data_IF_646340608400
#
_entry.id   IF_646340608400
#
_cell.length_a   1.000
_cell.length_b   1.000
_cell.length_c   1.000
_cell.angle_alpha   90.00
_cell.angle_beta   90.00
_cell.angle_gamma   90.00
#
_symmetry.space_group_name_H-M   'P 1'
#
loop_
_entity.id
_entity.type
_entity.pdbx_description
1 polymer ?
#
# COMPACT_ATOMS: atom_id res chain seq x y z
N UNK A 1 -6.09 -12.85 21.34
CA UNK A 1 -7.01 -13.74 20.35
C UNK A 1 -6.78 -12.92 18.92
N UNK A 2 -5.59 -14.69 18.39
CA UNK A 2 -4.84 -13.79 17.06
C UNK A 2 -6.38 -13.83 16.10
N UNK A 3 -6.51 -12.86 15.45
CA UNK A 3 -7.79 -12.91 13.82
C UNK A 3 -6.69 -13.43 12.84
N UNK A 4 -7.50 -14.06 12.19
CA UNK A 4 -6.86 -14.30 10.68
C UNK A 4 -7.72 -13.50 9.87
N UNK A 5 -7.16 -13.19 8.70
CA UNK A 5 -7.72 -12.84 7.62
C UNK A 5 -7.21 -13.61 6.54
N UNK A 6 -8.26 -14.21 5.32
CA UNK A 6 -7.61 -14.56 4.42
C UNK A 6 -7.46 -13.40 3.36
N UNK A 7 -6.19 -13.44 2.70
CA UNK A 7 -5.77 -12.15 1.13
C UNK A 7 -6.29 -12.92 -0.01
N UNK A 8 -7.85 -12.75 -0.32
CA UNK A 8 -8.32 -13.32 -1.69
C UNK A 8 -7.80 -12.30 -3.00
N UNK A 9 -6.84 -13.00 -3.62
CA UNK A 9 -6.19 -12.99 -5.02
C UNK A 9 -7.30 -11.98 -6.09
N UNK A 10 -7.35 -11.16 -6.16
CA UNK A 10 -8.45 -10.60 -7.09
C UNK A 10 -7.63 -10.23 -8.52
N UNK A 11 -8.45 -11.05 -9.83
CA UNK A 11 -7.78 -10.71 -11.01
C UNK A 11 -7.53 -9.79 -11.82
N UNK A 12 -8.33 -8.58 -10.60
CA UNK A 12 -8.06 -7.10 -11.17
C UNK A 12 -7.04 -6.47 -11.21
N UNK A 13 -6.23 -6.00 -12.31
CA UNK A 13 -5.18 -5.21 -12.26
C UNK A 13 -4.93 -3.69 -11.89
N UNK A 14 -6.36 -3.14 -11.37
CA UNK A 14 -6.25 -2.00 -11.44
C UNK A 14 -5.93 -1.67 -9.73
N UNK A 15 -5.63 -0.72 -9.24
CA UNK A 15 -5.72 -0.30 -7.89
C UNK A 15 -6.79 0.55 -7.21
N UNK A 16 -7.97 0.48 -7.62
CA UNK A 16 -9.12 1.35 -6.86
C UNK A 16 -9.41 2.13 -5.83
N UNK A 17 -8.30 1.92 -4.88
CA UNK A 17 -8.56 2.22 -2.87
C UNK A 17 -7.28 2.29 -2.96
N UNK A 18 -6.97 3.33 -1.95
CA UNK A 18 -5.35 3.40 -1.39
C UNK A 18 -6.13 3.87 0.44
N UNK A 19 -5.01 3.08 1.65
CA UNK A 19 -5.55 3.00 2.91
C UNK A 19 -4.23 4.12 3.67
N UNK A 20 -4.85 4.94 4.45
CA UNK A 20 -3.55 5.74 5.48
C UNK A 20 -4.19 5.21 7.17
N UNK A 21 -3.17 5.28 7.85
CA UNK A 21 -3.19 5.34 9.43
C UNK A 21 -2.73 6.65 10.00
N UNK A 22 -3.52 7.43 10.38
CA UNK A 22 -3.39 8.87 10.89
C UNK A 22 -2.81 8.98 12.38
N UNK A 23 -2.50 7.47 12.67
CA UNK A 23 -1.62 7.61 14.28
C UNK A 23 -0.99 6.00 14.26
N UNK A 24 -0.69 5.62 13.41
CA UNK A 24 0.19 4.26 13.22
C UNK A 24 1.13 4.04 12.05
N UNK A 25 1.97 3.37 12.29
CA UNK A 25 3.37 2.84 11.32
C UNK A 25 2.41 1.41 10.98
N UNK A 26 2.77 0.79 9.93
CA UNK A 26 2.83 -0.57 9.50
C UNK A 26 3.97 -1.06 8.52
N UNK A 27 4.16 -2.64 8.91
CA UNK A 27 5.01 -3.23 8.82
C UNK A 27 4.70 -4.39 8.18
N UNK A 28 5.05 -4.41 6.71
CA UNK A 28 4.75 -5.70 5.96
C UNK A 28 5.68 -6.33 5.92
N UNK A 29 5.48 -8.08 6.36
CA UNK A 29 6.43 -8.88 6.69
C UNK A 29 6.37 -9.58 5.75
N UNK A 30 7.39 -10.51 3.96
CA UNK A 30 7.01 -11.29 3.65
C UNK A 30 7.04 -12.71 4.34
N UNK A 31 6.35 -13.31 4.91
CA UNK A 31 6.80 -14.97 5.22
C UNK A 31 6.48 -15.77 4.06
N UNK A 32 8.04 -16.48 4.25
CA UNK A 32 9.05 -17.94 3.96
C UNK A 32 9.62 -17.03 2.64
N UNK A 33 9.89 -15.55 2.72
CA UNK A 33 11.21 -15.17 1.83
C UNK A 33 11.52 -15.70 0.60
N UNK A 34 10.56 -15.97 -0.07
CA UNK A 34 10.94 -16.28 -1.48
C UNK A 34 9.93 -15.58 -2.63
N UNK A 35 8.88 -15.20 -2.43
CA UNK A 35 8.13 -14.42 -3.23
C UNK A 35 7.87 -12.68 -3.04
N UNK A 36 8.39 -11.54 -3.90
CA UNK A 36 7.97 -10.63 -4.01
C UNK A 36 6.56 -10.02 -4.02
N UNK A 37 6.50 -8.71 -3.60
CA UNK A 37 5.26 -8.12 -3.40
C UNK A 37 4.99 -6.65 -3.93
N UNK A 38 3.58 -6.57 -4.21
CA UNK A 38 3.58 -5.01 -5.69
C UNK A 38 3.38 -4.25 -4.09
N UNK A 39 3.49 -3.00 -3.57
CA UNK A 39 3.06 -1.80 -2.77
C UNK A 39 2.88 -0.53 -3.56
N UNK A 40 1.24 0.21 -3.57
CA UNK A 40 1.13 1.45 -3.94
C UNK A 40 1.22 2.37 -3.13
N UNK A 41 2.67 3.25 -3.20
CA UNK A 41 2.22 4.33 -2.30
C UNK A 41 2.63 5.90 -2.94
N UNK A 42 1.27 6.58 -2.02
CA UNK A 42 1.13 7.83 -2.47
C UNK A 42 1.62 8.84 -0.94
N UNK A 43 2.45 9.97 -1.69
CA UNK A 43 2.34 10.79 -0.75
C UNK A 43 1.62 11.58 0.06
N UNK A 44 1.38 11.56 1.72
CA UNK A 44 0.46 12.08 2.33
C UNK A 44 0.72 13.91 1.79
N UNK A 45 -0.85 14.15 1.93
CA UNK A 45 -1.10 16.09 1.59
C UNK A 45 -2.11 16.29 2.76
N UNK A 46 -1.89 15.71 4.19
CA UNK A 46 -2.87 15.62 5.31
C UNK A 46 -2.03 17.48 5.68
N UNK A 47 -0.97 17.22 5.86
CA UNK A 47 -0.35 18.83 6.22
C UNK A 47 -0.46 19.86 5.59
N UNK A 48 -0.56 19.27 4.35
CA UNK A 48 -0.48 20.32 2.64
C UNK A 48 -1.74 21.82 3.52
N UNK A 49 -1.38 22.76 3.63
CA UNK A 49 -2.37 24.35 3.97
C UNK A 49 -2.37 24.77 2.95
N UNK A 50 -2.72 24.58 1.77
CA UNK A 50 -3.22 25.34 0.35
C UNK A 50 -3.90 24.37 -0.21
N UNK A 51 -4.52 23.02 0.45
CA UNK A 51 -5.52 22.04 -0.13
C UNK A 51 -6.70 22.24 0.68
N UNK A 52 -8.00 21.92 0.30
CA UNK A 52 -9.53 21.92 1.15
C UNK A 52 -9.10 20.48 1.87
N UNK A 53 -10.23 20.52 2.80
CA UNK A 53 -10.04 19.14 4.11
C UNK A 53 -10.36 17.43 3.08
N UNK A 54 -11.32 17.55 2.05
CA UNK A 54 -11.42 16.66 1.01
C UNK A 54 -9.92 16.92 -0.15
N UNK A 55 -9.33 17.43 -0.29
CA UNK A 55 -8.31 17.30 -1.37
C UNK A 55 -6.92 16.58 -0.54
N UNK A 56 -6.84 16.85 0.90
CA UNK A 56 -5.78 16.71 1.86
C UNK A 56 -6.27 15.11 2.49
N UNK A 57 -8.05 14.77 2.21
CA UNK A 57 -7.98 12.71 2.49
C UNK A 57 -6.88 11.95 1.26
N UNK A 58 -6.93 12.97 0.33
CA UNK A 58 -6.49 12.08 -0.77
C UNK A 58 -4.61 12.07 -1.03
N UNK A 59 -3.95 11.46 -1.63
CA UNK A 59 -2.51 11.30 -2.13
C UNK A 59 -2.39 12.34 -2.78
N UNK A 60 -1.04 12.61 -2.92
CA UNK A 60 -0.62 13.69 -4.22
C UNK A 60 -0.53 12.82 -5.40
N UNK A 61 -1.34 12.69 -6.15
CA UNK A 61 -1.66 11.60 -7.49
C UNK A 61 -0.41 11.69 -8.50
N UNK A 62 0.12 12.77 -7.99
CA UNK A 62 1.27 13.08 -8.94
C UNK A 62 2.67 12.42 -8.59
N UNK A 63 2.59 11.90 -7.61
CA UNK A 63 3.59 10.99 -6.89
C UNK A 63 3.30 9.71 -6.19
N UNK A 64 2.23 9.55 -6.63
CA UNK A 64 1.58 7.46 -6.59
C UNK A 64 2.91 6.71 -7.37
N UNK A 65 3.15 6.17 -6.70
CA UNK A 65 4.03 5.16 -7.06
C UNK A 65 3.65 3.49 -6.96
N UNK A 66 3.98 2.29 -7.98
CA UNK A 66 4.42 1.34 -7.49
C UNK A 66 6.06 0.94 -7.53
N UNK A 67 5.59 -0.21 -6.55
CA UNK A 67 6.70 -0.99 -5.93
C UNK A 67 6.56 -2.50 -6.17
N UNK A 68 8.00 -2.86 -6.60
CA UNK A 68 8.04 -4.16 -6.28
C UNK A 68 8.87 -4.67 -5.04
N UNK A 69 8.24 -5.00 -3.99
CA UNK A 69 9.70 -5.00 -2.96
C UNK A 69 9.80 -6.71 -3.01
N UNK A 70 11.09 -6.89 -2.95
CA UNK A 70 11.82 -8.12 -3.20
C UNK A 70 11.42 -8.70 -1.36
N UNK A 71 11.31 -10.47 -1.41
CA UNK A 71 11.27 -11.22 -0.53
C UNK A 71 11.93 -10.03 0.90
N UNK A 72 11.26 -9.79 1.92
CA UNK A 72 11.92 -8.94 3.13
C UNK A 72 11.00 -7.91 3.71
N UNK A 73 11.47 -7.19 4.40
CA UNK A 73 10.62 -6.48 4.94
C UNK A 73 10.44 -4.29 4.31
N UNK A 74 8.93 -4.16 4.18
CA UNK A 74 8.57 -2.37 4.16
C UNK A 74 8.17 -2.01 5.41
N UNK A 75 8.50 -0.93 6.27
CA UNK A 75 8.09 -0.40 7.16
C UNK A 75 7.40 1.30 6.73
N UNK A 76 6.14 1.34 6.56
CA UNK A 76 5.46 2.73 6.42
C UNK A 76 5.22 3.48 7.32
N UNK A 77 5.53 4.89 7.29
CA UNK A 77 5.66 5.94 8.23
C UNK A 77 3.62 6.38 8.43
N UNK A 78 4.01 6.75 9.72
CA UNK A 78 2.17 7.44 9.51
C UNK A 78 1.97 8.39 8.48
N UNK A 79 0.72 8.19 8.34
CA UNK A 79 0.11 9.32 7.30
C UNK A 79 0.31 9.23 5.83
N UNK A 80 1.31 8.37 5.70
CA UNK A 80 1.42 7.67 4.42
C UNK A 80 0.32 6.65 3.65
N UNK A 81 -0.07 7.44 2.61
CA UNK A 81 -1.13 6.31 1.70
C UNK A 81 -0.73 5.13 0.57
N UNK A 82 -1.19 3.85 0.94
CA UNK A 82 -0.59 2.67 0.77
C UNK A 82 -1.79 1.46 0.62
N UNK A 83 -1.84 1.20 -0.81
CA UNK A 83 -2.24 -0.50 -0.93
C UNK A 83 -0.92 -1.71 -1.04
N UNK A 84 -1.83 -2.92 -0.87
CA UNK A 84 -1.26 -3.84 -0.61
C UNK A 84 -1.30 -4.67 -1.65
N UNK A 85 -0.52 -5.43 -2.67
CA UNK A 85 -1.09 -6.70 -3.94
C UNK A 85 0.01 -7.83 -3.38
N UNK A 86 -0.34 -8.96 -2.59
CA UNK A 86 0.69 -9.86 -2.24
C UNK A 86 1.18 -11.07 -3.37
N UNK A 87 0.85 -10.51 -4.56
CA UNK A 87 0.52 -11.78 -5.83
C UNK A 87 1.06 -11.20 -7.18
N UNK A 88 2.42 -10.98 -6.75
CA UNK A 88 3.36 -10.11 -8.69
C UNK A 88 3.62 -10.74 -9.19
N UNK A 89 3.98 -11.96 -8.70
CA UNK A 89 4.13 -13.31 -9.33
C UNK A 89 2.92 -14.05 -10.28
N UNK A 90 1.82 -14.04 -9.69
CA UNK A 90 0.06 -14.22 -9.96
C UNK A 90 -0.10 -13.06 -11.44
N UNK A 91 0.58 -11.63 -11.42
CA UNK A 91 0.25 -10.69 -12.14
C UNK A 91 1.00 -10.80 -13.07
N UNK A 92 2.13 -11.41 -13.25
CA UNK A 92 3.11 -11.50 -14.56
C UNK A 92 2.56 -13.09 -15.47
N UNK A 93 1.52 -13.71 -14.75
CA UNK A 93 1.36 -15.19 -15.45
C UNK A 93 0.09 -14.95 -16.00
N UNK A 94 -0.74 -13.52 -16.40
CA UNK A 94 -1.70 -13.16 -17.19
C UNK A 94 -1.45 -11.98 -17.98
#
# INVERSE_FOLDING_TARGET
TCRTAEIRLKPEKETLWLERHMHLTQLFIGIGGKEPFLMVLGKSTHDRTDLTEEQKALPDLNNVKAFIIPPGKIFIHSSEIHTFSPAYSYLQSL
#
